data_IF_409912458567
#
_entry.id   IF_409912458567
#
_cell.length_a   1.000
_cell.length_b   1.000
_cell.length_c   1.000
_cell.angle_alpha   90.00
_cell.angle_beta   90.00
_cell.angle_gamma   90.00
#
_symmetry.space_group_name_H-M   'P 1'
#
loop_
_entity.id
_entity.type
_entity.pdbx_description
1 polymer ?
#
# COMPACT_ATOMS: atom_id res chain seq x y z
N UNK A 1 -16.83 9.77 -5.43
CA UNK A 1 -15.44 8.43 -5.61
C UNK A 1 -14.02 9.84 -5.72
N UNK A 2 -12.94 9.57 -4.80
CA UNK A 2 -11.72 9.57 -4.74
C UNK A 2 -10.82 9.06 -5.95
N UNK A 3 -9.96 9.81 -6.29
CA UNK A 3 -8.58 9.15 -6.87
C UNK A 3 -7.28 9.54 -5.99
N UNK A 4 -5.92 8.61 -6.33
CA UNK A 4 -4.97 9.01 -5.35
C UNK A 4 -3.46 8.87 -6.40
N UNK A 5 -3.10 9.48 -6.52
CA UNK A 5 -1.73 9.69 -7.47
C UNK A 5 -0.45 9.62 -6.48
N UNK A 6 0.62 8.78 -6.94
CA UNK A 6 1.49 8.70 -6.33
C UNK A 6 2.79 8.73 -6.97
N UNK A 7 3.58 9.09 -7.56
CA UNK A 7 4.96 8.52 -8.39
C UNK A 7 5.63 7.78 -7.33
N UNK A 8 6.49 6.45 -7.07
CA UNK A 8 7.25 5.20 -6.62
C UNK A 8 8.66 5.40 -7.14
N UNK A 9 9.63 5.79 -6.19
CA UNK A 9 11.10 5.32 -6.84
C UNK A 9 11.91 6.92 -6.75
N UNK A 10 12.91 6.89 -7.51
CA UNK A 10 13.48 8.18 -7.30
C UNK A 10 13.01 9.66 -7.98
N UNK A 11 12.07 9.82 -7.10
CA UNK A 11 11.15 11.10 -7.71
C UNK A 11 11.27 12.53 -6.85
N UNK A 12 12.53 12.48 -6.04
CA UNK A 12 13.36 13.84 -5.52
C UNK A 12 14.50 14.45 -5.36
N UNK A 13 15.09 15.00 -5.53
CA UNK A 13 16.36 15.32 -4.93
C UNK A 13 17.11 15.09 -3.89
N UNK A 14 15.90 15.18 -2.88
CA UNK A 14 16.30 14.73 -1.47
C UNK A 14 15.40 13.78 -0.72
N UNK A 15 15.27 12.83 -1.71
CA UNK A 15 15.25 11.15 -0.97
C UNK A 15 13.93 10.70 -2.06
N UNK A 16 14.18 9.44 -2.16
CA UNK A 16 13.49 9.11 -3.10
C UNK A 16 11.88 8.36 -2.74
N UNK A 17 10.67 7.82 -2.71
CA UNK A 17 9.67 7.40 -2.56
C UNK A 17 10.21 5.93 -2.28
N UNK A 18 9.67 5.34 -1.12
CA UNK A 18 9.85 3.54 -0.99
C UNK A 18 9.13 2.77 -1.97
N UNK A 19 9.18 1.72 -2.26
CA UNK A 19 8.57 0.89 -2.97
C UNK A 19 7.29 0.41 -2.02
N UNK A 20 7.23 0.45 -0.98
CA UNK A 20 6.30 0.28 0.23
C UNK A 20 5.73 1.73 0.35
N UNK A 21 4.36 1.50 -0.10
CA UNK A 21 3.36 2.60 0.05
C UNK A 21 2.39 3.04 0.94
N UNK A 22 2.01 3.55 1.98
CA UNK A 22 0.83 3.36 2.86
C UNK A 22 -0.25 4.75 2.21
N UNK A 23 -1.22 4.07 1.71
CA UNK A 23 -2.40 4.82 1.23
C UNK A 23 -3.40 5.43 2.47
N UNK A 24 -3.58 6.46 3.04
CA UNK A 24 -4.97 6.84 3.46
C UNK A 24 -5.89 7.16 2.87
N UNK A 25 -6.95 5.72 3.02
CA UNK A 25 -7.88 6.06 2.44
C UNK A 25 -9.07 6.72 2.90
N UNK A 26 -9.32 7.25 4.14
CA UNK A 26 -10.30 8.02 4.88
C UNK A 26 -11.29 7.17 5.28
N UNK A 27 -13.10 7.80 4.78
CA UNK A 27 -14.01 7.74 4.63
C UNK A 27 -14.38 6.55 3.50
N UNK A 28 -13.53 6.09 2.97
CA UNK A 28 -13.95 5.06 1.79
C UNK A 28 -14.21 3.82 2.05
N UNK A 29 -15.43 2.89 1.49
CA UNK A 29 -16.49 1.65 2.11
C UNK A 29 -15.31 0.48 1.11
N UNK A 30 -14.53 1.19 0.47
CA UNK A 30 -13.94 -0.22 -0.49
C UNK A 30 -12.77 0.79 -1.70
N UNK A 31 -12.19 -0.24 -2.26
CA UNK A 31 -11.23 0.48 -3.05
C UNK A 31 -11.48 -0.48 -4.70
N UNK A 32 -12.20 0.57 -5.91
CA UNK A 32 -12.92 0.12 -7.07
C UNK A 32 -11.13 -0.92 -7.58
N UNK A 33 -10.35 0.32 -7.69
CA UNK A 33 -9.16 -0.23 -8.75
C UNK A 33 -7.63 -0.05 -8.27
N UNK A 34 -6.54 -0.70 -8.08
CA UNK A 34 -5.63 -0.12 -8.53
C UNK A 34 -5.07 -0.10 -9.52
N UNK A 35 -3.83 0.61 -10.24
CA UNK A 35 -3.46 0.88 -10.93
C UNK A 35 -1.77 1.14 -10.86
N UNK A 36 -1.14 0.22 -11.43
CA UNK A 36 0.37 0.47 -11.70
C UNK A 36 1.20 0.32 -12.58
N UNK A 37 1.58 1.54 -13.33
CA UNK A 37 2.55 1.76 -14.15
C UNK A 37 3.75 1.46 -13.59
N UNK A 38 4.80 0.31 -14.83
CA UNK A 38 5.91 0.14 -14.47
C UNK A 38 6.74 0.18 -15.52
N UNK A 39 7.84 1.48 -14.92
CA UNK A 39 8.36 2.20 -16.31
C UNK A 39 9.18 1.54 -16.83
N UNK A 40 9.73 -0.13 -16.32
CA UNK A 40 10.68 -0.97 -16.57
C UNK A 40 10.24 -1.44 -17.82
N UNK A 41 9.09 -1.90 -17.69
CA UNK A 41 8.55 -2.95 -19.21
C UNK A 41 7.74 -1.79 -20.01
N UNK A 42 7.17 -0.64 -19.62
CA UNK A 42 5.66 0.21 -20.06
C UNK A 42 4.85 -0.01 -19.76
N UNK A 43 4.64 -1.74 -19.22
CA UNK A 43 3.28 -1.86 -18.82
C UNK A 43 2.57 -1.53 -17.74
N UNK A 44 1.07 -1.52 -17.86
CA UNK A 44 0.03 -0.88 -16.97
C UNK A 44 -0.61 -2.51 -16.37
N UNK A 45 -0.45 -2.78 -15.03
CA UNK A 45 -1.03 -3.71 -14.21
C UNK A 45 -2.21 -2.49 -13.07
N UNK A 46 -3.75 -3.57 -13.94
CA UNK A 46 -4.74 -3.05 -12.84
C UNK A 46 -4.93 -4.10 -11.75
N UNK A 47 -5.61 -4.53 -10.73
CA UNK A 47 -5.94 -5.14 -9.82
C UNK A 47 -7.21 -4.50 -9.16
N UNK A 48 -7.83 -5.41 -9.11
CA UNK A 48 -9.50 -4.89 -8.67
C UNK A 48 -9.82 -6.05 -7.35
N UNK A 49 -11.05 -5.49 -6.62
CA UNK A 49 -10.86 -6.71 -5.58
C UNK A 49 -9.63 -6.55 -3.76
N UNK A 50 -9.49 -5.50 -4.26
CA UNK A 50 -7.97 -5.16 -3.49
C UNK A 50 -9.08 -4.90 -1.92
N UNK A 51 -8.99 -5.85 -0.81
CA UNK A 51 -9.02 -5.17 0.46
C UNK A 51 -8.62 -3.75 0.72
N UNK A 52 -9.44 -3.40 1.52
CA UNK A 52 -9.37 -2.65 2.72
C UNK A 52 -8.46 -2.86 4.06
N UNK A 53 -7.25 -1.70 4.32
CA UNK A 53 -6.44 -2.64 5.97
C UNK A 53 -5.63 -3.57 5.66
N UNK A 54 -5.51 -4.31 4.65
CA UNK A 54 -4.22 -4.81 4.53
C UNK A 54 -2.68 -4.30 3.65
N UNK A 55 -1.76 -4.72 3.83
CA UNK A 55 -0.60 -5.07 3.26
C UNK A 55 -0.75 -6.19 1.79
N UNK A 56 -0.67 -5.92 0.43
CA UNK A 56 -0.39 -6.60 -0.59
C UNK A 56 0.98 -6.21 -0.95
N UNK A 57 1.45 -7.40 -1.89
CA UNK A 57 2.59 -7.22 -2.38
C UNK A 57 1.99 -7.16 -3.76
N UNK A 58 2.55 -6.40 -4.58
CA UNK A 58 2.19 -6.70 -5.99
C UNK A 58 3.97 -6.61 -6.63
N UNK A 59 3.98 -7.63 -7.94
CA UNK A 59 4.83 -8.34 -8.41
C UNK A 59 4.68 -7.93 -10.39
N UNK A 60 5.75 -7.33 -10.54
CA UNK A 60 5.64 -6.22 -12.41
C UNK A 60 5.29 -8.16 -13.01
N UNK A 61 4.44 -7.94 -13.68
CA UNK A 61 4.28 -9.58 -14.40
C UNK A 61 3.28 -10.34 -14.52
N UNK A 62 3.00 -10.17 -13.15
CA UNK A 62 1.87 -11.05 -12.23
C UNK A 62 0.30 -10.50 -12.60
N UNK A 63 -0.44 -11.24 -12.54
CA UNK A 63 -2.05 -10.65 -12.96
C UNK A 63 -2.77 -10.46 -11.28
N UNK A 64 -2.01 -11.09 -10.42
CA UNK A 64 -2.59 -11.23 -9.02
C UNK A 64 -1.66 -10.16 -8.02
N UNK A 65 -1.74 -10.19 -6.70
CA UNK A 65 -1.13 -9.84 -5.62
C UNK A 65 -1.13 -10.23 -4.44
N UNK A 66 -0.32 -10.99 -3.81
CA UNK A 66 -0.02 -11.75 -2.41
C UNK A 66 0.04 -10.60 -1.21
N UNK A 67 -1.43 -11.05 -0.11
CA UNK A 67 -1.43 -10.72 1.04
C UNK A 67 -0.21 -10.65 2.29
N UNK A 68 0.61 -9.68 2.24
CA UNK A 68 1.77 -9.55 3.59
C UNK A 68 0.84 -9.74 4.56
N UNK A 69 0.95 -10.27 5.66
CA UNK A 69 0.90 -10.16 6.83
C UNK A 69 1.84 -9.00 8.33
N UNK A 70 0.87 -8.23 8.70
CA UNK A 70 1.48 -7.52 9.39
C UNK A 70 1.41 -7.52 10.67
N UNK A 71 2.50 -7.73 11.23
CA UNK A 71 2.63 -8.22 12.91
C UNK A 71 1.93 -7.11 13.62
N UNK A 72 0.91 -7.54 14.32
CA UNK A 72 0.00 -6.71 15.10
C UNK A 72 0.67 -6.24 16.27
N UNK A 73 1.24 -4.50 16.17
CA UNK A 73 2.11 -4.53 17.88
C UNK A 73 0.72 -3.51 18.36
N UNK A 74 0.66 -4.30 19.97
CA UNK A 74 0.10 -3.41 20.82
C UNK A 74 0.72 -2.25 21.24
N UNK A 75 -0.03 -1.14 20.11
CA UNK A 75 1.14 0.11 21.23
C UNK A 75 -0.12 0.36 22.58
N UNK A 76 0.45 0.77 23.76
CA UNK A 76 0.58 0.84 25.30
C UNK A 76 0.46 -0.49 25.84
N UNK A 77 0.75 -0.96 25.65
CA UNK A 77 0.31 -2.43 26.94
C UNK A 77 2.06 -2.13 28.05
N UNK A 78 1.75 -0.96 29.09
CA UNK A 78 2.80 -0.97 30.10
C UNK A 78 2.34 -1.79 31.33
N UNK A 79 3.42 -2.44 31.99
CA UNK A 79 3.10 -3.10 33.11
C UNK A 79 1.96 -2.07 33.90
N UNK A 80 0.18 -2.35 34.31
CA UNK A 80 -0.33 -1.49 35.28
C UNK A 80 -0.14 -1.62 36.81
N UNK A 81 1.24 -0.28 37.08
CA UNK A 81 1.48 -0.23 38.46
C UNK A 81 0.70 -0.56 39.32
N UNK A 82 -0.03 -1.15 39.78
CA UNK A 82 -0.95 -1.24 41.13
C UNK A 82 -0.25 -0.27 42.00
N UNK A 83 -0.73 0.40 42.68
CA UNK A 83 -0.64 1.42 43.93
C UNK A 83 -1.28 0.04 45.21
#
# INVERSE_FOLDING_TARGET
TRSIHRAVGSVSSFGGSTSRQEIGLGDAIGIRQVTIFWPGSGTTQVLKGVPMDVMIEVREGEETFEPVPLERIELGRGPRSSK
#
